data_IF_897115276950
#
_entry.id   IF_897115276950
#
_cell.length_a   1.000
_cell.length_b   1.000
_cell.length_c   1.000
_cell.angle_alpha   90.00
_cell.angle_beta   90.00
_cell.angle_gamma   90.00
#
_symmetry.space_group_name_H-M   'P 1'
#
loop_
_entity.id
_entity.type
_entity.pdbx_description
1 polymer ?
#
# COMPACT_ATOMS: atom_id res chain seq x y z
N UNK A 1 18.66 -13.13 -0.07
CA UNK A 1 17.42 -12.84 -0.66
C UNK A 1 17.34 -11.71 -0.75
N UNK A 2 17.07 -10.69 -1.42
CA UNK A 2 16.29 -9.17 -1.58
C UNK A 2 15.25 -9.15 -0.81
N UNK A 3 14.98 -8.35 -0.10
CA UNK A 3 13.26 -7.79 1.15
C UNK A 3 12.92 -7.28 -0.23
N UNK A 4 12.03 -7.12 -0.50
CA UNK A 4 10.72 -6.05 -1.31
C UNK A 4 10.31 -5.36 -0.09
N UNK A 5 9.69 -4.15 -1.02
CA UNK A 5 8.94 -3.16 -0.04
C UNK A 5 7.77 -3.28 -0.90
N UNK A 6 6.61 -3.50 -0.70
CA UNK A 6 5.34 -3.37 -1.44
C UNK A 6 4.31 -2.12 -0.56
N UNK A 7 3.95 -1.17 -2.12
CA UNK A 7 2.97 0.07 -1.32
C UNK A 7 1.69 0.13 -2.20
N UNK A 8 0.28 0.52 -2.34
CA UNK A 8 -0.71 1.06 -2.52
C UNK A 8 -0.11 2.54 -3.50
N UNK A 9 0.93 2.60 -4.47
CA UNK A 9 0.41 3.53 -5.10
C UNK A 9 -0.94 4.10 -5.57
N UNK A 10 -0.49 6.01 -5.50
CA UNK A 10 -1.35 6.77 -6.20
C UNK A 10 -1.04 7.84 -6.50
N UNK A 11 0.67 7.81 -6.66
CA UNK A 11 1.20 8.90 -6.88
C UNK A 11 1.40 9.48 -8.72
N UNK A 12 0.82 8.44 -9.55
CA UNK A 12 0.42 8.43 -10.97
C UNK A 12 -0.52 9.63 -11.00
N UNK A 13 -1.57 9.73 -10.01
CA UNK A 13 -2.66 11.17 -9.91
C UNK A 13 -2.55 12.49 -9.98
N UNK A 14 -0.95 12.50 -9.23
CA UNK A 14 -0.13 13.70 -9.11
C UNK A 14 0.09 14.10 -10.83
N UNK A 15 1.27 13.48 -11.00
CA UNK A 15 1.87 13.08 -12.41
C UNK A 15 0.52 13.45 -13.60
N UNK A 16 -0.20 12.71 -13.72
CA UNK A 16 -1.75 13.33 -14.75
C UNK A 16 -2.61 14.65 -13.85
N UNK A 17 -2.62 14.83 -13.27
CA UNK A 17 -2.62 16.65 -13.01
C UNK A 17 -1.97 17.48 -13.27
N UNK A 18 -0.74 17.23 -12.73
CA UNK A 18 0.68 18.15 -13.67
C UNK A 18 0.54 18.13 -15.35
N UNK A 19 -0.07 17.10 -16.07
CA UNK A 19 -0.51 17.33 -17.51
C UNK A 19 -1.25 17.67 -18.14
N UNK A 20 -1.21 18.89 -19.20
CA UNK A 20 -2.37 19.65 -19.14
C UNK A 20 -3.85 19.63 -19.78
N UNK A 21 -3.83 18.35 -19.52
CA UNK A 21 -5.31 18.44 -19.24
C UNK A 21 -6.11 18.04 -17.99
N UNK A 22 -7.50 18.30 -17.94
CA UNK A 22 -8.56 19.11 -17.00
C UNK A 22 -8.42 17.27 -15.76
N UNK A 23 -7.81 17.18 -15.79
CA UNK A 23 -7.31 16.02 -14.69
C UNK A 23 -7.53 16.05 -13.25
N UNK A 24 -8.54 16.36 -12.65
CA UNK A 24 -9.13 16.36 -11.13
C UNK A 24 -8.84 14.92 -10.30
N UNK A 25 -7.54 14.97 -9.77
CA UNK A 25 -7.55 13.91 -8.64
C UNK A 25 -8.53 13.32 -7.87
N UNK A 26 -8.90 12.12 -8.16
CA UNK A 26 -10.81 11.24 -7.69
C UNK A 26 -9.98 10.94 -6.23
N UNK A 27 -10.56 11.17 -5.22
CA UNK A 27 -10.20 10.89 -3.91
C UNK A 27 -10.54 9.25 -3.93
N UNK A 28 -11.08 8.70 -4.90
CA UNK A 28 -11.65 7.88 -4.64
C UNK A 28 -10.50 6.60 -4.83
N UNK A 29 -9.38 6.65 -5.60
CA UNK A 29 -7.81 5.97 -5.43
C UNK A 29 -7.61 5.48 -3.99
N UNK A 30 -7.09 6.93 -3.13
CA UNK A 30 -6.73 6.78 -1.66
C UNK A 30 -7.69 5.49 -1.25
N UNK A 31 -8.97 5.60 -1.19
CA UNK A 31 -9.90 5.11 -0.20
C UNK A 31 -10.02 3.45 -1.15
N UNK A 32 -10.10 3.23 -2.36
CA UNK A 32 -9.63 2.27 -3.36
C UNK A 32 -8.48 1.28 -2.32
N UNK A 33 -7.55 1.84 -2.45
CA UNK A 33 -6.26 1.59 -1.84
C UNK A 33 -6.41 1.26 -0.56
N UNK A 34 -7.06 2.01 -0.13
CA UNK A 34 -6.90 1.55 1.83
C UNK A 34 -7.91 -0.05 1.54
N UNK A 35 -8.61 0.29 0.84
CA UNK A 35 -9.93 -1.06 0.80
C UNK A 35 -8.87 -2.26 0.31
N UNK A 36 -8.12 -2.19 -0.40
CA UNK A 36 -7.40 -2.93 -1.19
C UNK A 36 -6.17 -3.41 -0.61
N UNK A 37 -5.87 -2.77 0.17
CA UNK A 37 -4.15 -2.93 0.40
C UNK A 37 -4.15 -4.28 1.23
N UNK A 38 -5.24 -4.66 2.24
CA UNK A 38 -4.65 -6.12 2.55
C UNK A 38 -4.56 -7.03 1.67
N UNK A 39 -4.40 -7.17 0.70
CA UNK A 39 -4.45 -8.26 -0.44
C UNK A 39 -2.56 -7.80 -0.85
N UNK A 40 -2.53 -6.99 -0.85
CA UNK A 40 -0.63 -7.40 -0.77
C UNK A 40 0.02 -7.97 0.68
N UNK A 41 -0.50 -8.66 1.61
CA UNK A 41 0.05 -9.40 2.32
C UNK A 41 -0.21 -10.72 1.56
N UNK A 42 -1.45 -11.17 0.82
CA UNK A 42 -1.11 -12.61 -0.08
C UNK A 42 -0.16 -12.48 -1.34
N UNK A 43 0.23 -11.32 -1.38
CA UNK A 43 1.57 -11.04 -2.73
C UNK A 43 2.95 -11.37 -1.92
N UNK A 44 2.95 -10.86 -0.50
CA UNK A 44 4.18 -10.79 -0.22
C UNK A 44 4.86 -11.82 0.48
N UNK A 45 6.21 -12.05 0.34
CA UNK A 45 6.71 -13.35 1.68
C UNK A 45 7.26 -13.33 2.84
N UNK A 46 7.85 -13.84 3.45
CA UNK A 46 8.53 -13.43 4.47
C UNK A 46 9.75 -13.29 4.31
N UNK A 47 10.17 -11.86 4.63
CA UNK A 47 11.58 -10.99 4.80
C UNK A 47 11.04 -9.66 3.86
N UNK A 48 9.36 -9.36 3.36
CA UNK A 48 9.74 -8.52 2.45
C UNK A 48 8.77 -7.74 3.82
N UNK A 49 8.91 -6.35 3.13
CA UNK A 49 7.97 -5.17 4.33
C UNK A 49 6.69 -4.24 3.14
N UNK A 50 6.09 -4.17 3.54
CA UNK A 50 4.77 -2.98 3.70
C UNK A 50 4.20 -1.53 3.70
N UNK A 51 4.74 -1.09 3.20
CA UNK A 51 4.35 0.68 3.41
C UNK A 51 2.86 0.93 3.68
N UNK A 52 2.55 1.20 4.85
CA UNK A 52 0.88 1.60 5.04
C UNK A 52 0.61 2.78 5.38
N UNK A 53 0.12 3.46 5.06
CA UNK A 53 -0.59 4.69 5.09
C UNK A 53 -1.17 5.48 6.63
N UNK A 54 -1.78 3.97 6.28
CA UNK A 54 -2.58 3.75 7.72
C UNK A 54 -2.91 2.57 8.68
N UNK A 55 -2.97 2.78 10.12
CA UNK A 55 -2.55 1.16 10.69
C UNK A 55 -3.55 0.46 10.31
N UNK A 56 -3.17 -0.76 10.45
CA UNK A 56 -4.17 -2.01 9.70
C UNK A 56 -4.89 -2.00 10.98
N UNK A 57 -5.83 -2.95 10.92
CA UNK A 57 -6.76 -3.81 12.31
C UNK A 57 -5.16 -4.75 13.18
N UNK A 58 -5.28 -4.89 14.09
CA UNK A 58 -4.82 -6.20 14.77
C UNK A 58 -4.53 -7.25 14.23
N UNK A 59 -5.63 -7.67 13.89
CA UNK A 59 -5.94 -9.29 13.21
C UNK A 59 -4.79 -8.82 12.22
N UNK A 60 -5.10 -8.16 11.20
CA UNK A 60 -4.05 -7.89 10.02
C UNK A 60 -2.77 -7.83 10.60
N UNK A 61 -2.29 -7.00 11.45
CA UNK A 61 -0.98 -6.78 12.29
C UNK A 61 -0.41 -8.45 12.55
N UNK A 62 -1.45 -9.01 13.36
CA UNK A 62 -1.11 -10.51 13.82
C UNK A 62 -0.01 -11.34 12.58
N UNK A 63 -1.01 -11.11 11.71
CA UNK A 63 -1.00 -11.53 10.04
C UNK A 63 -0.11 -11.82 9.37
N UNK A 64 0.57 -10.31 9.31
CA UNK A 64 1.36 -9.86 8.78
C UNK A 64 2.95 -10.64 9.88
N UNK A 65 3.22 -10.59 11.09
CA UNK A 65 4.11 -10.80 11.72
C UNK A 65 4.47 -12.00 11.63
N UNK A 66 2.91 -13.34 11.66
CA UNK A 66 2.98 -14.51 11.78
C UNK A 66 4.00 -14.83 10.29
N UNK A 67 3.90 -14.34 8.97
CA UNK A 67 4.07 -14.05 7.61
C UNK A 67 5.48 -14.02 7.44
N UNK A 68 5.92 -13.23 9.06
CA UNK A 68 7.81 -12.76 8.71
C UNK A 68 7.78 -11.28 7.89
N UNK A 69 6.40 -11.03 7.55
CA UNK A 69 6.40 -9.56 6.95
C UNK A 69 6.12 -8.73 7.94
N UNK A 70 7.20 -7.16 7.10
CA UNK A 70 7.44 -6.07 8.54
C UNK A 70 6.48 -5.04 7.80
N UNK A 71 5.74 -4.31 8.70
CA UNK A 71 4.70 -3.31 8.38
C UNK A 71 5.59 -1.82 8.75
N UNK A 72 5.70 -1.13 7.67
CA UNK A 72 6.43 -0.10 7.91
C UNK A 72 4.86 1.24 7.90
N UNK A 73 5.41 1.99 8.65
CA UNK A 73 5.29 3.59 9.07
C UNK A 73 5.22 4.52 8.59
N UNK A 74 5.29 5.42 7.48
CA UNK A 74 5.98 6.63 7.16
C UNK A 74 6.38 7.72 8.19
#
# INVERSE_FOLDING_TARGET
MSSRLWHMNADFEIELSDTSGAYRRLPFFDKLNRRLAPHLLWLARPGDALLLLEPWSEHLQREAQRRGIELISP
#
